data_IF_711927742940
#
_entry.id   IF_711927742940
#
_cell.length_a   1.000
_cell.length_b   1.000
_cell.length_c   1.000
_cell.angle_alpha   90.00
_cell.angle_beta   90.00
_cell.angle_gamma   90.00
#
_symmetry.space_group_name_H-M   'P 1'
#
loop_
_entity.id
_entity.type
_entity.pdbx_description
1 polymer ?
#
# COMPACT_ATOMS: atom_id res chain seq x y z
N UNK A 1 21.29 -3.30 5.21
CA UNK A 1 21.91 -3.29 4.09
C UNK A 1 23.21 -4.66 4.31
N UNK A 2 23.86 -4.08 5.01
CA UNK A 2 24.73 -4.92 5.39
C UNK A 2 24.67 -6.28 5.49
N UNK A 3 23.54 -6.80 6.31
CA UNK A 3 23.14 -8.35 6.20
C UNK A 3 23.06 -8.93 5.01
N UNK A 4 22.52 -8.39 3.99
CA UNK A 4 22.27 -8.82 2.76
C UNK A 4 23.53 -9.47 1.91
N UNK A 5 24.64 -8.76 2.31
CA UNK A 5 25.96 -9.04 1.73
C UNK A 5 26.08 -10.18 2.32
N UNK A 6 26.58 -10.72 3.03
CA UNK A 6 26.99 -12.23 4.03
C UNK A 6 26.14 -13.60 4.01
N UNK A 7 25.01 -13.27 3.59
CA UNK A 7 24.17 -14.26 3.07
C UNK A 7 25.17 -15.12 1.68
N UNK A 8 25.04 -16.24 1.97
CA UNK A 8 25.16 -17.18 0.88
C UNK A 8 24.24 -17.24 0.02
N UNK A 9 23.73 -16.52 -1.11
CA UNK A 9 22.87 -15.98 -1.67
C UNK A 9 23.29 -16.87 -3.21
N UNK A 10 24.08 -17.23 -3.25
CA UNK A 10 24.28 -18.03 -4.55
C UNK A 10 23.05 -18.68 -5.39
N UNK A 11 22.68 -18.72 -6.46
CA UNK A 11 21.45 -19.40 -6.71
C UNK A 11 20.18 -19.15 -6.33
N UNK A 12 20.54 -18.37 -5.13
CA UNK A 12 18.79 -17.88 -4.73
C UNK A 12 18.03 -16.67 -4.98
N UNK A 13 16.77 -16.65 -4.75
CA UNK A 13 15.74 -15.55 -4.59
C UNK A 13 15.69 -14.67 -3.84
N UNK A 14 16.05 -13.73 -3.63
CA UNK A 14 15.40 -12.95 -1.81
C UNK A 14 14.12 -12.28 -2.89
N UNK A 15 13.26 -12.89 -1.82
CA UNK A 15 11.65 -11.72 -1.83
C UNK A 15 11.65 -11.26 -0.76
N UNK A 16 11.05 -9.58 -1.68
CA UNK A 16 11.13 -8.54 -0.45
C UNK A 16 9.59 -8.52 -0.28
N UNK A 17 9.45 -8.42 0.68
CA UNK A 17 7.50 -8.31 1.08
C UNK A 17 7.28 -6.84 1.63
N UNK A 18 8.25 -6.39 2.25
CA UNK A 18 7.98 -5.33 3.09
C UNK A 18 7.99 -3.74 2.04
N UNK A 19 7.15 -2.72 2.31
CA UNK A 19 7.33 -1.61 1.54
C UNK A 19 8.50 -0.92 1.24
N UNK A 20 8.93 -0.28 0.07
CA UNK A 20 9.97 0.10 0.07
C UNK A 20 10.50 0.75 -1.41
N UNK A 21 10.48 2.43 -1.38
CA UNK A 21 10.74 3.35 -2.17
C UNK A 21 10.97 2.71 -4.10
N UNK A 22 10.10 3.22 -4.55
CA UNK A 22 9.81 2.84 -6.51
C UNK A 22 11.19 2.85 -6.91
N UNK A 23 12.09 2.06 -7.35
CA UNK A 23 13.72 1.62 -8.08
C UNK A 23 14.71 1.06 -6.86
N UNK A 24 14.09 0.53 -5.72
CA UNK A 24 14.84 0.11 -4.87
C UNK A 24 15.25 -1.04 -4.81
N UNK A 25 14.48 -2.03 -5.59
CA UNK A 25 14.59 -3.63 -5.88
C UNK A 25 15.66 -3.63 -7.22
N UNK A 26 15.47 -2.93 -7.97
CA UNK A 26 16.34 -2.56 -9.12
C UNK A 26 17.61 -1.79 -8.98
N UNK A 27 17.55 -0.59 -8.24
CA UNK A 27 19.11 -0.28 -7.57
C UNK A 27 19.78 -1.52 -7.09
N UNK A 28 19.29 -2.70 -6.29
CA UNK A 28 20.00 -3.48 -5.44
C UNK A 28 20.37 -4.39 -6.12
N UNK A 29 19.34 -4.97 -7.58
CA UNK A 29 19.55 -6.13 -8.80
C UNK A 29 20.97 -5.55 -9.31
N UNK A 30 20.97 -4.08 -9.94
CA UNK A 30 21.94 -3.26 -10.54
C UNK A 30 23.35 -3.47 -9.41
N UNK A 31 23.83 -3.25 -8.24
CA UNK A 31 24.49 -3.30 -7.29
C UNK A 31 25.31 -4.52 -6.95
N UNK A 32 24.31 -5.74 -7.06
CA UNK A 32 24.53 -6.99 -6.56
C UNK A 32 24.65 -7.89 -7.32
N UNK A 33 25.86 -8.24 -8.51
CA UNK A 33 25.68 -9.34 -9.47
C UNK A 33 25.03 -10.75 -8.82
N UNK A 34 25.59 -11.06 -7.70
CA UNK A 34 25.65 -12.91 -7.05
C UNK A 34 24.21 -12.61 -6.54
N UNK A 35 23.21 -11.36 -6.39
CA UNK A 35 21.70 -11.48 -5.83
C UNK A 35 20.82 -11.46 -7.20
N UNK A 36 19.78 -12.09 -7.04
CA UNK A 36 18.17 -12.20 -7.54
C UNK A 36 17.54 -11.52 -6.55
N UNK A 37 17.27 -10.29 -6.49
CA UNK A 37 15.90 -9.65 -5.41
C UNK A 37 14.81 -9.55 -6.28
N UNK A 38 13.41 -10.15 -5.74
CA UNK A 38 12.15 -9.75 -6.33
C UNK A 38 11.41 -8.90 -5.30
N UNK A 39 10.74 -8.30 -5.54
CA UNK A 39 9.41 -7.25 -4.70
C UNK A 39 8.12 -8.40 -5.33
N UNK A 40 7.62 -8.56 -4.16
CA UNK A 40 6.26 -9.02 -3.89
C UNK A 40 5.42 -8.27 -2.65
N UNK A 41 4.74 -7.27 -3.47
CA UNK A 41 3.84 -6.16 -2.20
C UNK A 41 2.46 -7.51 -1.71
N UNK A 42 2.46 -6.95 -0.45
CA UNK A 42 0.85 -7.93 0.05
C UNK A 42 -0.24 -6.09 -0.30
N UNK A 43 -1.05 -6.71 0.14
CA UNK A 43 -2.57 -6.25 0.07
C UNK A 43 -3.61 -6.25 1.09
N UNK A 44 -2.47 -6.71 1.78
CA UNK A 44 -3.63 -7.48 3.63
C UNK A 44 -3.92 -5.90 4.45
N UNK A 45 -4.99 -6.46 5.01
CA UNK A 45 -6.01 -5.47 5.29
C UNK A 45 -5.78 -5.67 7.12
N UNK A 46 -5.14 -5.14 8.08
CA UNK A 46 -4.90 -5.41 9.58
C UNK A 46 -5.73 -6.38 10.71
N UNK A 47 -7.18 -5.90 10.36
CA UNK A 47 -8.27 -6.58 10.64
C UNK A 47 -8.13 -7.90 10.46
N UNK A 48 -8.02 -8.31 8.58
CA UNK A 48 -8.66 -9.27 8.31
C UNK A 48 -7.17 -10.19 7.64
N UNK A 49 -5.96 -9.97 7.69
CA UNK A 49 -4.63 -10.30 7.37
C UNK A 49 -4.53 -12.06 6.68
N UNK A 50 -5.28 -12.67 7.98
CA UNK A 50 -5.37 -14.11 7.31
C UNK A 50 -6.23 -14.55 6.36
N UNK A 51 -7.49 -14.32 6.16
CA UNK A 51 -8.64 -14.13 5.26
C UNK A 51 -7.99 -13.58 4.17
N UNK A 52 -7.31 -12.50 4.03
CA UNK A 52 -7.09 -12.00 2.80
C UNK A 52 -5.57 -12.67 2.08
N UNK A 53 -5.00 -12.70 3.00
CA UNK A 53 -3.98 -13.56 2.48
C UNK A 53 -4.65 -14.47 1.79
N UNK A 54 -5.40 -15.75 2.28
CA UNK A 54 -6.05 -16.52 1.73
C UNK A 54 -7.12 -16.64 0.89
N UNK A 55 -7.60 -15.55 0.01
CA UNK A 55 -8.84 -15.27 -0.63
C UNK A 55 -7.28 -14.19 -1.50
N UNK A 56 -6.35 -13.54 -1.49
CA UNK A 56 -6.29 -13.04 -2.48
C UNK A 56 -6.53 -13.32 -4.27
N UNK A 57 -6.20 -12.80 -4.92
CA UNK A 57 -6.91 -12.86 -6.49
C UNK A 57 -5.93 -12.19 -7.28
N UNK A 58 -4.60 -11.58 -6.76
CA UNK A 58 -4.01 -11.49 -7.68
C UNK A 58 -2.29 -11.88 -6.67
N UNK A 59 -1.44 -12.25 -7.47
CA UNK A 59 -0.19 -12.15 -6.99
C UNK A 59 0.92 -11.61 -7.34
N UNK A 60 1.32 -10.14 -7.16
CA UNK A 60 2.28 -9.72 -8.14
C UNK A 60 3.83 -9.91 -7.68
N UNK A 61 5.11 -10.14 -8.76
CA UNK A 61 6.14 -10.68 -8.83
C UNK A 61 6.94 -9.31 -9.60
N UNK A 62 7.64 -8.36 -8.83
CA UNK A 62 8.61 -7.30 -9.46
C UNK A 62 10.24 -7.83 -9.64
N UNK A 63 10.42 -8.24 -10.75
CA UNK A 63 12.03 -8.03 -10.77
C UNK A 63 12.31 -8.85 -11.94
N UNK A 64 13.88 -9.57 -11.73
CA UNK A 64 14.55 -10.03 -13.38
C UNK A 64 13.61 -11.39 -13.58
N UNK A 65 13.20 -11.36 -15.08
CA UNK A 65 12.35 -12.19 -15.44
C UNK A 65 12.71 -13.51 -15.26
N UNK A 66 13.59 -14.17 -14.79
CA UNK A 66 14.22 -15.28 -14.83
C UNK A 66 14.01 -15.82 -13.58
N UNK A 67 13.99 -15.07 -12.53
CA UNK A 67 13.53 -15.28 -10.98
C UNK A 67 11.83 -15.22 -10.82
N UNK A 68 11.44 -14.37 -11.59
CA UNK A 68 10.01 -13.98 -11.29
C UNK A 68 9.41 -15.35 -11.83
N UNK A 69 9.69 -16.21 -13.43
CA UNK A 69 9.33 -16.73 -13.62
C UNK A 69 9.72 -18.35 -13.21
N UNK A 70 10.79 -18.59 -12.07
CA UNK A 70 10.57 -19.58 -11.16
C UNK A 70 9.98 -19.27 -9.99
N UNK A 71 9.27 -18.19 -9.33
CA UNK A 71 8.36 -17.68 -8.38
C UNK A 71 6.89 -18.33 -8.65
N UNK A 72 7.18 -17.83 -10.37
CA UNK A 72 5.56 -18.41 -10.26
C UNK A 72 4.94 -19.68 -9.93
N UNK A 73 5.64 -20.83 -10.32
CA UNK A 73 4.78 -21.88 -9.51
C UNK A 73 4.44 -22.38 -7.95
N UNK A 74 5.50 -21.63 -7.79
CA UNK A 74 5.52 -21.41 -5.83
C UNK A 74 4.39 -20.57 -5.30
N UNK A 75 4.27 -19.40 -5.73
CA UNK A 75 2.82 -18.97 -5.49
C UNK A 75 1.71 -19.37 -6.16
N UNK A 76 1.93 -20.33 -7.50
CA UNK A 76 0.47 -20.53 -8.35
C UNK A 76 -0.14 -21.43 -7.07
N UNK A 77 0.57 -22.59 -6.88
CA UNK A 77 0.16 -23.69 -5.49
C UNK A 77 -0.48 -23.29 -4.39
N UNK A 78 -0.30 -22.16 -3.37
CA UNK A 78 -1.00 -22.04 -2.30
C UNK A 78 -2.41 -21.49 -3.08
N UNK A 79 -1.98 -20.50 -4.26
CA UNK A 79 -3.22 -19.58 -4.83
C UNK A 79 -3.47 -19.96 -5.85
N UNK A 80 -4.08 -21.03 -6.17
CA UNK A 80 -4.56 -21.45 -7.98
C UNK A 80 -5.39 -20.95 -8.68
N UNK A 81 -6.28 -19.99 -7.62
CA UNK A 81 -6.99 -18.94 -8.63
C UNK A 81 -7.08 -17.16 -8.72
N UNK A 82 -5.49 -17.53 -8.15
CA UNK A 82 -4.80 -15.93 -7.89
C UNK A 82 -3.84 -15.76 -9.57
N UNK A 83 -4.53 -14.34 -10.12
CA UNK A 83 -3.27 -13.82 -11.16
C UNK A 83 -2.19 -13.63 -10.79
N UNK A 84 -1.01 -14.75 -11.65
CA UNK A 84 0.09 -14.17 -10.92
C UNK A 84 0.90 -13.63 -12.16
N UNK A 85 1.04 -11.66 -11.57
CA UNK A 85 1.21 -11.39 -12.71
C UNK A 85 3.26 -11.06 -12.20
N UNK A 86 3.69 -11.08 -13.08
CA UNK A 86 5.23 -10.75 -13.63
C UNK A 86 5.49 -9.44 -14.17
N UNK A 87 6.33 -8.61 -13.64
CA UNK A 87 6.83 -7.31 -14.30
C UNK A 87 7.88 -6.63 -13.73
N UNK A 88 8.33 -5.56 -13.63
CA UNK A 88 9.48 -5.39 -13.11
C UNK A 88 9.38 -4.70 -12.07
N UNK A 89 10.15 -4.97 -11.09
CA UNK A 89 10.19 -4.35 -9.61
C UNK A 89 9.70 -3.16 -9.37
N UNK A 90 9.90 -2.23 -9.92
CA UNK A 90 9.98 -0.78 -10.21
C UNK A 90 8.01 -0.23 -10.18
N UNK A 91 7.50 -0.86 -11.10
CA UNK A 91 5.80 -1.21 -11.53
C UNK A 91 5.40 -2.00 -10.44
N UNK A 92 5.85 -3.12 -9.59
CA UNK A 92 5.34 -3.58 -8.47
C UNK A 92 5.56 -2.68 -7.63
N UNK A 93 6.64 -2.11 -7.26
CA UNK A 93 6.40 -1.26 -5.97
C UNK A 93 5.73 -0.04 -5.96
N UNK A 94 5.49 0.77 -7.45
CA UNK A 94 4.27 1.42 -7.58
C UNK A 94 3.11 1.30 -7.30
N UNK A 95 2.87 0.19 -8.23
CA UNK A 95 1.12 -0.91 -7.54
C UNK A 95 1.11 -0.74 -5.72
N UNK A 96 2.01 -0.93 -5.13
CA UNK A 96 1.68 -1.34 -3.89
C UNK A 96 1.23 0.60 -3.23
N UNK A 97 2.18 1.69 -3.83
CA UNK A 97 1.93 3.14 -3.28
C UNK A 97 0.77 3.41 -3.98
N UNK A 98 0.89 3.14 -4.90
CA UNK A 98 -0.72 3.68 -6.14
C UNK A 98 -1.72 3.06 -5.21
N UNK A 99 -2.10 1.89 -4.63
CA UNK A 99 -2.95 1.19 -3.94
C UNK A 99 -3.08 2.22 -2.82
N UNK A 100 -1.83 2.10 -1.98
CA UNK A 100 -2.55 2.50 -0.21
C UNK A 100 -2.41 4.03 -0.80
N UNK A 101 -1.97 4.54 -1.30
CA UNK A 101 -2.32 6.17 -1.69
C UNK A 101 -3.28 6.51 -2.14
N UNK A 102 -4.51 6.51 -3.54
CA UNK A 102 -5.70 6.28 -3.40
C UNK A 102 -6.51 5.90 -2.65
N UNK A 103 -6.23 4.62 -1.50
CA UNK A 103 -7.35 4.51 -0.56
C UNK A 103 -6.84 5.13 0.87
N UNK A 104 -6.04 5.85 0.91
CA UNK A 104 -5.78 7.12 2.10
C UNK A 104 -6.77 8.16 1.30
N UNK A 105 -6.37 8.57 0.42
CA UNK A 105 -6.65 9.83 -0.25
C UNK A 105 -8.45 9.53 -0.20
N UNK A 106 -9.26 7.98 -0.16
CA UNK A 106 -10.46 7.99 -0.74
C UNK A 106 -10.91 8.05 1.10
N UNK A 107 -10.28 7.71 2.16
CA UNK A 107 -10.79 8.10 3.52
C UNK A 107 -10.91 9.55 4.00
N UNK A 108 -9.61 10.13 3.60
CA UNK A 108 -9.56 11.71 3.59
C UNK A 108 -10.69 12.46 2.94
N UNK A 109 -11.32 11.85 1.50
CA UNK A 109 -12.16 12.81 1.08
C UNK A 109 -13.89 11.88 1.51
N UNK A 110 -13.71 10.87 2.44
CA UNK A 110 -15.02 10.37 3.08
C UNK A 110 -15.51 11.03 4.41
N UNK A 111 -14.03 11.46 5.13
CA UNK A 111 -14.16 12.23 6.36
C UNK A 111 -14.25 14.03 5.94
N UNK A 112 -14.08 14.35 4.96
CA UNK A 112 -14.56 15.48 4.40
C UNK A 112 -16.04 15.48 3.95
N UNK A 113 -16.37 15.11 3.09
CA UNK A 113 -17.94 14.73 3.13
C UNK A 113 -18.56 14.54 4.37
N UNK A 114 -18.43 13.82 5.03
CA UNK A 114 -19.00 13.11 6.07
C UNK A 114 -18.74 14.96 7.21
N UNK A 115 -18.14 15.78 7.13
CA UNK A 115 -18.30 17.00 7.68
C UNK A 115 -19.37 17.72 7.33
N UNK A 116 -19.17 17.73 5.68
CA UNK A 116 -19.95 18.44 4.80
C UNK A 116 -21.44 17.95 4.84
N UNK A 117 -21.94 16.90 5.03
CA UNK A 117 -23.29 15.89 5.25
C UNK A 117 -23.60 16.89 7.12
N UNK A 118 -22.81 16.54 7.86
CA UNK A 118 -23.01 17.44 9.18
C UNK A 118 -23.50 18.79 9.06
N UNK A 119 -22.63 19.47 8.38
CA UNK A 119 -23.08 21.02 8.15
C UNK A 119 -24.66 20.96 7.29
N UNK A 120 -25.12 19.85 6.83
CA UNK A 120 -26.33 20.17 6.42
C UNK A 120 -27.12 19.28 6.86
N UNK A 121 -26.91 18.51 7.64
CA UNK A 121 -27.81 17.98 8.46
C UNK A 121 -28.48 16.76 7.88
N UNK A 122 -27.45 16.26 6.68
CA UNK A 122 -28.18 15.01 6.00
C UNK A 122 -27.37 13.92 6.82
N UNK A 123 -27.76 12.38 6.58
CA UNK A 123 -27.59 11.60 7.16
C UNK A 123 -26.61 10.86 5.74
N UNK A 124 -25.16 11.03 6.19
CA UNK A 124 -24.33 10.30 5.52
C UNK A 124 -24.04 9.25 5.02
N UNK A 125 -24.37 7.96 6.15
CA UNK A 125 -24.22 6.48 5.75
C UNK A 125 -24.95 6.45 4.86
N UNK A 126 -26.39 7.38 4.26
CA UNK A 126 -27.46 7.23 3.97
C UNK A 126 -27.31 8.10 2.10
N UNK A 127 -26.23 8.75 2.29
CA UNK A 127 -25.48 9.28 1.07
C UNK A 127 -24.54 8.97 0.82
N UNK A 128 -24.04 7.72 1.17
CA UNK A 128 -22.75 6.73 0.42
C UNK A 128 -23.65 5.86 0.73
N UNK A 129 -24.22 5.43 1.09
CA UNK A 129 -25.17 4.14 0.28
C UNK A 129 -25.80 4.45 -0.85
N UNK A 130 -26.88 5.53 -1.19
CA UNK A 130 -26.92 5.62 -2.55
C UNK A 130 -25.81 6.02 -3.75
N UNK A 131 -24.81 6.69 -3.47
CA UNK A 131 -23.53 7.24 -4.33
C UNK A 131 -23.02 6.05 -4.19
N UNK A 132 -22.49 5.04 -3.62
CA UNK A 132 -22.17 3.44 -3.82
C UNK A 132 -23.09 2.60 -4.86
N UNK A 133 -24.45 2.75 -5.49
CA UNK A 133 -24.65 2.52 -6.39
C UNK A 133 -24.24 2.30 -7.92
N UNK A 134 -23.18 3.36 -8.14
CA UNK A 134 -22.21 3.54 -8.65
C UNK A 134 -21.42 2.55 -8.33
N UNK A 135 -20.82 1.69 -8.98
CA UNK A 135 -19.82 0.50 -8.81
C UNK A 135 -18.48 1.06 -9.50
N UNK A 136 -18.59 2.28 -10.15
CA UNK A 136 -17.21 2.80 -10.23
C UNK A 136 -16.39 3.49 -8.97
N UNK A 137 -16.91 3.89 -7.62
CA UNK A 137 -16.56 4.25 -6.25
C UNK A 137 -16.24 3.18 -5.87
N UNK A 138 -16.93 1.65 -6.12
CA UNK A 138 -16.34 0.80 -5.02
C UNK A 138 -16.60 0.84 -3.57
N UNK A 139 -16.94 -0.36 -2.86
CA UNK A 139 -18.03 0.13 -1.68
C UNK A 139 -16.67 0.02 -0.33
N UNK A 140 -15.55 0.05 -0.70
CA UNK A 140 -14.91 0.19 0.50
C UNK A 140 -13.95 1.37 0.79
N UNK A 141 -13.50 1.60 2.22
CA UNK A 141 -13.21 3.57 3.05
C UNK A 141 -14.14 4.17 2.92
N UNK A 142 -15.50 4.07 2.85
CA UNK A 142 -16.29 4.83 2.73
C UNK A 142 -16.76 5.06 4.20
N UNK A 143 -16.54 3.82 5.22
CA UNK A 143 -16.65 4.54 6.48
C UNK A 143 -16.03 5.75 7.43
N UNK A 144 -17.10 6.29 8.03
CA UNK A 144 -17.20 7.41 9.32
C UNK A 144 -17.79 7.42 10.14
N UNK A 145 -17.48 7.25 11.90
CA UNK A 145 -15.49 6.57 12.15
C UNK A 145 -15.32 5.56 10.85
N UNK A 146 -13.60 5.37 11.05
CA UNK A 146 -13.47 3.85 10.41
C UNK A 146 -13.61 2.92 11.34
N UNK A 147 -13.04 1.46 10.83
CA UNK A 147 -13.29 0.32 11.82
C UNK A 147 -12.58 0.32 12.81
N UNK A 148 -11.80 1.01 13.22
CA UNK A 148 -11.22 1.67 14.36
C UNK A 148 -11.47 2.33 15.05
N UNK A 149 -12.73 2.71 14.72
CA UNK A 149 -14.04 3.72 15.34
C UNK A 149 -13.16 5.21 15.55
N UNK A 150 -12.04 5.43 15.03
CA UNK A 150 -11.19 6.80 14.53
C UNK A 150 -12.04 6.89 13.91
N UNK A 151 -11.90 8.89 13.55
CA UNK A 151 -11.64 9.61 11.90
C UNK A 151 -10.79 9.75 11.24
N UNK A 152 -10.50 9.55 9.93
CA UNK A 152 -9.24 9.65 9.19
C UNK A 152 -8.73 8.05 8.99
N UNK A 153 -7.47 7.89 8.49
CA UNK A 153 -6.74 6.57 8.50
C UNK A 153 -5.75 7.10 10.19
N UNK A 154 -5.16 5.61 10.43
CA UNK A 154 -4.35 5.40 11.36
C UNK A 154 -3.61 3.83 10.72
N UNK A 155 -2.82 3.34 11.89
CA UNK A 155 -1.93 1.89 11.35
C UNK A 155 -1.12 2.48 10.74
N UNK A 156 -0.08 1.09 10.53
CA UNK A 156 1.01 1.44 10.09
C UNK A 156 1.09 1.83 8.37
N UNK A 157 0.10 1.25 7.84
CA UNK A 157 0.36 1.34 6.36
C UNK A 157 0.20 2.62 5.85
N UNK A 158 -1.27 3.42 5.55
CA UNK A 158 -1.51 4.41 4.93
C UNK A 158 -0.53 5.38 4.85
N UNK A 159 -0.19 6.02 6.72
CA UNK A 159 0.54 7.30 7.09
C UNK A 159 1.76 7.39 6.63
N UNK A 160 3.00 6.31 6.61
CA UNK A 160 3.76 5.71 5.94
C UNK A 160 3.74 5.72 4.23
N UNK A 161 3.29 4.97 3.81
CA UNK A 161 3.29 5.09 2.24
C UNK A 161 2.78 6.28 1.21
N UNK A 162 1.95 7.22 1.79
CA UNK A 162 1.73 8.64 1.81
C UNK A 162 2.56 9.33 1.79
N UNK A 163 3.40 9.26 3.07
CA UNK A 163 4.66 10.34 3.09
C UNK A 163 5.48 9.77 2.69
N UNK A 164 5.75 8.85 2.31
CA UNK A 164 6.96 7.81 1.83
C UNK A 164 6.84 8.59 -0.09
N UNK A 165 5.63 8.20 -0.38
CA UNK A 165 5.32 8.83 -2.27
C UNK A 165 4.86 10.45 -1.66
N UNK A 166 5.05 11.15 -1.30
CA UNK A 166 4.98 12.72 -0.89
C UNK A 166 6.63 12.41 -1.12
N UNK A 167 7.53 12.27 -0.53
CA UNK A 167 9.10 12.49 -0.55
C UNK A 167 9.42 11.95 -1.62
N UNK A 168 9.07 10.85 -2.18
CA UNK A 168 9.56 10.41 -3.38
C UNK A 168 9.36 11.56 -4.89
N UNK A 169 7.65 11.93 -5.02
CA UNK A 169 7.39 12.65 -5.80
C UNK A 169 8.46 14.36 -5.68
N UNK A 170 8.74 14.25 -4.50
CA UNK A 170 9.30 16.05 -4.19
C UNK A 170 10.98 15.48 -4.52
N UNK A 171 11.47 14.48 -4.02
CA UNK A 171 12.28 13.77 -5.11
C UNK A 171 12.93 14.37 -6.79
N UNK A 172 11.93 14.07 -7.39
CA UNK A 172 11.75 14.16 -8.54
C UNK A 172 11.12 15.17 -9.15
N UNK A 173 11.68 16.86 -8.25
CA UNK A 173 11.00 17.51 -8.67
C UNK A 173 9.16 17.90 -8.69
N UNK A 174 8.60 16.86 -8.27
CA UNK A 174 6.80 16.89 -8.50
C UNK A 174 6.59 17.23 -7.27
N UNK A 175 5.69 18.33 -7.65
CA UNK A 175 4.94 18.91 -6.31
C UNK A 175 3.44 17.68 -6.00
N UNK A 176 3.38 17.44 -5.26
CA UNK A 176 1.94 16.02 -5.09
C UNK A 176 0.77 16.71 -4.11
N UNK A 177 0.26 17.85 -4.98
CA UNK A 177 -0.46 18.42 -4.35
C UNK A 177 -1.80 17.14 -3.42
N UNK A 178 -2.04 16.33 -4.62
CA UNK A 178 -3.24 15.64 -3.74
C UNK A 178 -2.78 14.62 -2.62
N UNK A 179 -1.93 14.23 -2.59
CA UNK A 179 -1.00 13.48 -1.47
C UNK A 179 -0.83 14.00 -0.48
N UNK A 180 -0.55 16.00 -0.10
CA UNK A 180 -0.43 16.62 0.85
C UNK A 180 -1.42 17.05 1.25
N UNK A 181 -2.57 17.10 0.74
CA UNK A 181 -3.88 17.65 1.20
C UNK A 181 -4.72 16.15 1.62
N UNK A 182 -4.68 14.94 0.92
CA UNK A 182 -4.70 13.93 2.16
C UNK A 182 -4.13 13.63 2.80
N UNK A 183 -2.87 13.62 3.35
CA UNK A 183 -2.20 13.84 4.70
C UNK A 183 -2.64 14.73 5.63
N UNK A 184 -2.45 16.09 5.10
CA UNK A 184 -3.33 16.88 5.69
C UNK A 184 -4.50 17.54 6.55
N UNK A 185 -5.78 16.69 5.31
CA UNK A 185 -6.96 15.99 5.85
C UNK A 185 -6.88 15.08 6.83
N UNK A 186 -6.18 14.12 6.74
CA UNK A 186 -5.70 13.11 7.73
C UNK A 186 -5.19 13.59 9.54
N UNK A 187 -4.22 14.48 9.68
CA UNK A 187 -4.03 14.99 10.36
C UNK A 187 -4.61 16.15 10.97
N UNK A 188 -5.84 16.60 10.04
CA UNK A 188 -6.89 17.62 10.85
C UNK A 188 -8.04 16.23 11.79
N UNK A 189 -8.38 15.96 11.18
CA UNK A 189 -9.69 14.49 11.31
C UNK A 189 -9.04 13.59 12.54
N UNK A 190 -8.06 13.05 12.47
CA UNK A 190 -7.70 11.81 13.25
C UNK A 190 -6.86 12.60 14.78
N UNK A 191 -7.17 11.67 15.58
CA UNK A 191 -7.14 12.56 16.88
C UNK A 191 -5.58 11.51 17.43
N UNK A 192 -5.95 9.86 17.16
CA UNK A 192 -4.95 9.32 17.70
C UNK A 192 -4.07 8.70 16.97
N UNK A 193 -2.87 9.10 16.47
CA UNK A 193 -2.04 9.18 15.28
C UNK A 193 -1.13 7.98 16.33
N UNK A 194 -1.59 6.81 16.01
CA UNK A 194 -0.97 5.48 16.82
C UNK A 194 0.39 4.89 16.06
N UNK A 195 0.60 5.56 14.69
CA UNK A 195 1.70 5.25 14.02
C UNK A 195 3.15 5.88 14.27
N UNK A 196 2.68 7.24 15.37
CA UNK A 196 4.12 7.48 15.75
C UNK A 196 4.16 6.47 16.95
N UNK A 197 3.54 5.92 16.98
CA UNK A 197 4.33 4.86 18.24
C UNK A 197 4.65 3.97 17.69
N UNK A 198 4.79 3.38 16.52
CA UNK A 198 5.21 2.29 15.74
C UNK A 198 6.80 2.54 15.47
N UNK A 199 7.60 2.68 16.40
CA UNK A 199 9.23 2.92 15.99
C UNK A 199 9.44 1.77 15.30
N UNK A 200 10.22 1.97 13.96
CA UNK A 200 10.99 0.68 13.34
C UNK A 200 9.66 0.28 12.62
N UNK A 201 8.64 0.70 12.07
CA UNK A 201 7.55 0.05 10.93
C UNK A 201 6.74 1.52 10.65
N UNK A 202 6.32 2.42 11.17
CA UNK A 202 5.46 3.37 10.61
C UNK A 202 6.37 4.67 10.86
N UNK A 203 7.85 4.89 11.62
CA UNK A 203 8.83 6.22 11.88
C UNK A 203 9.90 5.19 11.88
N UNK A 204 10.89 5.89 10.72
CA UNK A 204 12.05 5.64 10.61
C UNK A 204 13.22 5.87 11.93
#
# INVERSE_FOLDING_TARGET
MLFIKNLKTEGKIIIIKSTIPPGTTKGWNDHFDNLSIVFNPEFLTEANAVKDYENQTRVILGGPRKSTTKLKPIFKKPFPNADIIKTDSTYAEMVKYITNSFLATKVSFANEMYQICEGLDVDYDKVIEYATYDNRLGKSHWSVPGPDGDFGYGGHCFPKDVQALISVAENLGIFPEMLISTNEKNNDVRKNKDWEKMKGRAVV
#
